data_IF_176676240278
#
_entry.id   IF_176676240278
#
_cell.length_a   1.000
_cell.length_b   1.000
_cell.length_c   1.000
_cell.angle_alpha   90.00
_cell.angle_beta   90.00
_cell.angle_gamma   90.00
#
_symmetry.space_group_name_H-M   'P 1'
#
loop_
_entity.id
_entity.type
_entity.pdbx_description
1 polymer ?
#
# COMPACT_ATOMS: atom_id res chain seq x y z
N UNK A 1 -30.92 22.60 -34.88
CA UNK A 1 -30.50 21.41 -35.83
C UNK A 1 -29.07 20.65 -35.42
N UNK A 2 -29.06 19.82 -35.56
CA UNK A 2 -27.18 19.13 -35.12
C UNK A 2 -27.40 18.27 -36.43
N UNK A 3 -26.26 19.29 -36.99
CA UNK A 3 -25.36 18.73 -38.19
C UNK A 3 -25.08 17.47 -37.90
N UNK A 4 -25.46 16.13 -38.08
CA UNK A 4 -24.26 14.91 -38.28
C UNK A 4 -23.39 14.95 -39.03
N UNK A 5 -22.42 15.61 -38.91
CA UNK A 5 -21.33 14.62 -39.79
C UNK A 5 -21.18 12.94 -39.36
N UNK A 6 -21.67 12.45 -39.90
CA UNK A 6 -21.69 10.91 -40.40
C UNK A 6 -20.41 10.70 -41.72
N UNK A 7 -19.39 10.83 -40.55
CA UNK A 7 -18.22 9.96 -41.49
C UNK A 7 -18.75 9.05 -41.68
N UNK A 8 -18.49 8.31 -42.69
CA UNK A 8 -18.90 6.68 -42.96
C UNK A 8 -18.15 5.80 -42.19
N UNK A 9 -18.92 5.43 -41.42
CA UNK A 9 -18.51 4.38 -39.67
C UNK A 9 -17.90 2.91 -40.54
N UNK A 10 -17.92 2.83 -41.80
CA UNK A 10 -17.36 1.41 -41.92
C UNK A 10 -15.96 1.60 -42.66
N UNK A 11 -15.65 0.65 -41.72
CA UNK A 11 -14.42 -0.23 -42.26
C UNK A 11 -12.83 0.65 -41.49
N UNK A 12 -12.74 0.54 -40.06
CA UNK A 12 -11.85 0.98 -39.43
C UNK A 12 -10.71 -0.14 -38.71
N UNK A 13 -10.24 -1.12 -40.32
CA UNK A 13 -9.06 -1.63 -39.78
C UNK A 13 -8.37 -1.71 -40.86
N UNK A 14 -6.92 -0.91 -40.81
CA UNK A 14 -6.14 -1.33 -41.71
C UNK A 14 -5.51 0.35 -42.34
N UNK A 15 -4.38 0.93 -41.65
CA UNK A 15 -3.72 1.95 -42.03
C UNK A 15 -4.44 3.34 -43.13
N UNK A 16 -5.06 2.84 -44.10
CA UNK A 16 -6.06 4.07 -44.85
C UNK A 16 -7.29 4.64 -44.94
N UNK A 17 -8.38 4.79 -43.95
CA UNK A 17 -9.49 4.89 -43.45
C UNK A 17 -10.59 5.19 -45.11
N UNK A 18 -10.31 6.25 -45.95
CA UNK A 18 -10.51 7.15 -46.52
C UNK A 18 -10.21 7.48 -48.14
N UNK A 19 -10.94 6.95 -49.23
CA UNK A 19 -11.05 7.70 -50.31
C UNK A 19 -10.73 9.32 -50.60
N UNK A 20 -9.80 9.89 -51.00
CA UNK A 20 -9.72 11.07 -51.18
C UNK A 20 -10.48 11.81 -51.66
N UNK A 21 -11.32 11.55 -52.80
CA UNK A 21 -12.46 12.00 -53.90
C UNK A 21 -13.36 12.05 -52.93
N UNK A 22 -14.04 11.20 -51.81
CA UNK A 22 -15.15 11.66 -50.81
C UNK A 22 -14.93 13.28 -50.16
N UNK A 23 -13.32 12.78 -49.70
CA UNK A 23 -13.52 13.90 -48.70
C UNK A 23 -12.59 15.54 -49.17
N UNK A 24 -12.27 14.91 -50.88
CA UNK A 24 -12.51 16.45 -52.11
C UNK A 24 -14.22 17.27 -52.08
N UNK A 25 -15.22 16.17 -52.60
CA UNK A 25 -16.15 16.57 -52.35
C UNK A 25 -16.89 16.99 -51.23
N UNK A 26 -16.23 16.49 -50.37
CA UNK A 26 -17.18 17.01 -48.80
C UNK A 26 -16.37 18.82 -48.91
N UNK A 27 -15.42 18.81 -49.09
CA UNK A 27 -14.67 19.71 -49.01
C UNK A 27 -14.91 21.21 -49.68
N UNK A 28 -15.81 20.63 -50.71
CA UNK A 28 -16.18 21.97 -51.93
C UNK A 28 -15.11 22.20 -52.62
N UNK A 29 -14.11 22.20 -52.81
CA UNK A 29 -12.77 22.59 -53.17
C UNK A 29 -13.25 22.72 -54.53
N UNK A 30 -12.70 24.09 -55.63
CA UNK A 30 -13.32 24.59 -56.62
C UNK A 30 -12.35 23.96 -57.61
N UNK A 31 -11.18 23.49 -57.27
CA UNK A 31 -9.85 23.35 -58.24
C UNK A 31 -10.08 21.79 -58.85
N UNK A 32 -9.60 21.15 -60.25
CA UNK A 32 -9.40 19.83 -60.12
C UNK A 32 -8.80 19.35 -59.90
N UNK A 33 -9.76 18.02 -59.13
CA UNK A 33 -9.17 17.26 -58.20
C UNK A 33 -7.76 16.49 -57.85
N UNK A 34 -7.26 16.52 -59.78
CA UNK A 34 -6.03 15.43 -59.86
C UNK A 34 -5.05 17.03 -59.76
N UNK A 35 -4.96 17.93 -59.90
CA UNK A 35 -3.94 18.99 -59.43
C UNK A 35 -4.30 19.54 -58.06
N UNK A 36 -5.66 19.24 -57.51
CA UNK A 36 -5.55 19.77 -55.66
C UNK A 36 -4.75 18.64 -55.05
N UNK A 37 -4.76 17.36 -55.30
CA UNK A 37 -4.08 15.98 -54.79
C UNK A 37 -2.95 15.78 -55.00
N UNK A 38 -2.10 16.17 -56.26
CA UNK A 38 -0.75 16.61 -56.21
C UNK A 38 -0.31 17.52 -55.69
N UNK A 39 -0.98 18.95 -55.47
CA UNK A 39 -0.42 20.19 -55.38
C UNK A 39 -0.22 19.75 -53.43
N UNK A 40 -1.29 19.37 -52.81
CA UNK A 40 -1.46 19.16 -51.37
C UNK A 40 0.02 18.08 -50.61
N UNK A 41 0.17 16.90 -51.40
CA UNK A 41 0.89 16.39 -51.55
C UNK A 41 2.11 17.08 -51.64
N UNK A 42 2.28 17.53 -52.56
CA UNK A 42 3.54 18.21 -52.74
C UNK A 42 4.50 19.23 -51.95
N UNK A 43 3.29 19.82 -51.04
CA UNK A 43 2.83 21.43 -50.68
C UNK A 43 3.49 20.69 -49.21
N UNK A 44 3.07 19.81 -49.03
CA UNK A 44 2.90 19.16 -47.22
C UNK A 44 4.24 17.95 -47.13
N UNK A 45 4.70 17.56 -47.74
CA UNK A 45 5.88 16.68 -48.09
C UNK A 45 5.47 15.29 -47.61
N UNK A 46 3.87 14.98 -48.27
CA UNK A 46 2.89 13.73 -47.46
C UNK A 46 4.35 12.10 -48.36
N UNK A 47 4.22 11.07 -47.29
CA UNK A 47 4.68 10.39 -47.57
C UNK A 47 3.96 9.22 -48.41
N UNK A 48 4.09 8.29 -49.24
CA UNK A 48 3.64 7.02 -50.20
C UNK A 48 4.09 6.00 -49.42
N UNK A 49 2.80 5.07 -48.96
CA UNK A 49 2.75 3.97 -48.18
C UNK A 49 3.06 4.55 -46.98
N UNK A 50 2.95 5.96 -46.17
CA UNK A 50 2.63 6.08 -44.87
C UNK A 50 1.63 6.73 -44.97
N UNK A 51 1.42 8.26 -45.61
CA UNK A 51 0.49 8.86 -45.39
C UNK A 51 -0.98 8.89 -46.18
N UNK A 52 -0.71 8.16 -47.46
CA UNK A 52 -1.20 7.81 -48.62
C UNK A 52 -0.49 6.71 -49.22
N UNK A 53 -1.59 6.05 -50.41
CA UNK A 53 -1.36 4.80 -51.24
C UNK A 53 -2.41 4.85 -52.32
N UNK A 54 -1.66 4.87 -53.24
CA UNK A 54 -2.61 5.23 -54.58
C UNK A 54 -2.81 3.55 -55.23
N UNK A 55 -3.97 3.44 -55.69
CA UNK A 55 -4.21 2.63 -56.54
C UNK A 55 -4.82 2.66 -58.24
N UNK A 56 -4.16 2.02 -59.10
CA UNK A 56 -4.70 1.96 -60.65
C UNK A 56 -5.76 0.85 -60.57
N UNK A 57 -6.74 1.81 -60.92
CA UNK A 57 -8.09 1.02 -61.47
C UNK A 57 -8.28 1.18 -62.73
N UNK A 58 -8.21 0.34 -63.59
CA UNK A 58 -8.46 -0.52 -65.22
C UNK A 58 -9.54 0.14 -65.38
N UNK A 59 -10.25 1.02 -65.46
CA UNK A 59 -11.62 1.22 -66.24
C UNK A 59 -11.72 1.81 -67.31
N UNK A 60 -10.98 0.61 -68.86
CA UNK A 60 -11.36 1.00 -70.06
C UNK A 60 -9.69 1.18 -70.54
N UNK A 61 -9.42 1.71 -71.10
CA UNK A 61 -8.52 2.27 -71.76
C UNK A 61 -7.57 2.96 -71.13
N UNK A 62 -7.49 3.79 -70.64
CA UNK A 62 -6.70 4.27 -69.68
C UNK A 62 -6.51 3.85 -68.37
N UNK A 63 -5.87 3.79 -67.20
CA UNK A 63 -5.90 3.35 -65.22
C UNK A 63 -6.63 4.54 -64.88
N UNK A 64 -7.20 4.54 -64.07
CA UNK A 64 -7.38 5.77 -63.23
C UNK A 64 -6.80 5.39 -61.97
N UNK A 65 -6.20 6.36 -61.65
CA UNK A 65 -5.78 6.76 -60.27
C UNK A 65 -6.38 6.78 -58.84
N UNK A 66 -6.77 6.06 -57.78
CA UNK A 66 -7.34 6.40 -57.09
C UNK A 66 -6.50 6.33 -55.53
N UNK A 67 -6.83 7.61 -54.59
CA UNK A 67 -5.79 7.82 -53.58
C UNK A 67 -6.42 6.97 -52.34
N UNK A 68 -6.10 6.63 -51.41
CA UNK A 68 -6.55 6.65 -49.91
C UNK A 68 -5.21 6.96 -48.96
N UNK A 69 -6.01 8.00 -48.33
CA UNK A 69 -5.34 8.22 -47.20
C UNK A 69 -5.55 7.98 -45.79
N UNK A 70 -4.31 8.18 -44.93
CA UNK A 70 -4.83 7.74 -43.15
C UNK A 70 -6.22 9.24 -43.08
N UNK A 71 -6.25 8.55 -41.71
CA UNK A 71 -7.05 9.34 -40.81
C UNK A 71 -6.29 10.74 -40.39
N UNK A 72 -4.74 10.74 -40.16
CA UNK A 72 -3.79 12.06 -39.90
C UNK A 72 -4.15 12.71 -41.31
N UNK A 73 -3.73 12.10 -42.78
CA UNK A 73 -3.86 13.00 -43.44
C UNK A 73 -5.03 13.71 -44.00
N UNK A 74 -5.93 13.00 -43.67
CA UNK A 74 -7.07 13.60 -43.76
C UNK A 74 -7.74 14.33 -42.85
N UNK A 75 -7.38 14.26 -41.61
CA UNK A 75 -7.30 15.51 -41.02
C UNK A 75 -6.31 17.04 -40.96
N UNK A 76 -4.99 16.96 -41.95
CA UNK A 76 -4.42 18.06 -41.61
C UNK A 76 -4.83 18.78 -43.31
N UNK A 77 -5.47 17.67 -44.49
CA UNK A 77 -6.13 18.44 -45.51
C UNK A 77 -7.30 19.27 -45.18
N UNK A 78 -8.25 18.91 -44.22
CA UNK A 78 -9.25 19.48 -43.89
C UNK A 78 -8.80 20.83 -43.09
N UNK A 79 -7.68 20.64 -42.07
CA UNK A 79 -7.36 21.78 -41.17
C UNK A 79 -7.04 23.21 -42.53
N UNK A 80 -5.99 22.59 -43.55
CA UNK A 80 -5.44 23.32 -44.57
C UNK A 80 -6.78 24.37 -45.24
N UNK A 81 -7.62 23.00 -45.55
CA UNK A 81 -8.52 23.89 -46.58
C UNK A 81 -9.58 25.34 -45.86
N UNK A 82 -9.14 26.39 -46.66
CA UNK A 82 -9.72 28.20 -46.03
C UNK A 82 -10.91 27.92 -46.89
N UNK A 83 -11.61 26.84 -46.70
CA UNK A 83 -13.22 26.87 -46.99
C UNK A 83 -14.27 26.86 -45.43
N UNK A 84 -15.26 27.48 -45.67
CA UNK A 84 -16.77 26.78 -44.95
C UNK A 84 -16.03 25.32 -44.17
N UNK A 85 -15.87 24.38 -45.28
CA UNK A 85 -16.34 22.94 -44.52
C UNK A 85 -14.98 22.96 -43.42
N UNK A 86 -14.32 23.14 -44.47
CA UNK A 86 -12.75 23.28 -43.28
C UNK A 86 -12.19 23.69 -41.93
N UNK A 87 -13.34 25.08 -42.16
CA UNK A 87 -13.54 25.41 -40.80
C UNK A 87 -14.62 24.47 -39.99
N UNK A 88 -15.82 24.44 -40.61
CA UNK A 88 -16.59 23.22 -39.85
C UNK A 88 -15.69 21.77 -39.45
N UNK A 89 -14.98 21.55 -39.94
CA UNK A 89 -14.95 20.49 -39.85
C UNK A 89 -12.74 20.83 -38.90
N UNK A 90 -12.31 21.79 -38.83
CA UNK A 90 -11.25 22.38 -37.85
C UNK A 90 -12.06 22.63 -36.39
N UNK A 91 -13.20 23.12 -36.23
CA UNK A 91 -13.72 23.21 -35.12
C UNK A 91 -14.22 21.91 -34.85
N UNK A 92 -14.61 21.32 -35.59
CA UNK A 92 -15.67 19.87 -34.55
C UNK A 92 -14.77 19.12 -34.37
N UNK A 93 -13.42 19.06 -34.80
CA UNK A 93 -12.31 18.37 -34.38
C UNK A 93 -11.30 18.81 -33.24
N UNK A 94 -11.26 20.18 -32.80
CA UNK A 94 -10.85 21.24 -31.73
C UNK A 94 -12.40 20.56 -30.62
N UNK A 95 -13.47 20.26 -30.91
CA UNK A 95 -14.42 19.77 -29.88
C UNK A 95 -14.19 18.89 -29.34
N UNK A 96 -14.23 17.66 -30.55
CA UNK A 96 -13.78 16.17 -30.00
C UNK A 96 -12.31 16.09 -29.10
N UNK A 97 -10.94 16.85 -29.46
CA UNK A 97 -10.27 17.12 -28.31
C UNK A 97 -10.50 17.74 -27.26
N UNK A 98 -11.22 18.74 -27.09
CA UNK A 98 -11.55 19.00 -25.88
C UNK A 98 -12.45 18.05 -24.89
N UNK A 99 -13.11 17.42 -25.38
CA UNK A 99 -14.08 16.51 -24.81
C UNK A 99 -13.36 15.37 -24.25
N UNK A 100 -12.66 14.34 -25.17
CA UNK A 100 -11.44 13.88 -24.97
C UNK A 100 -10.65 14.27 -23.61
N UNK A 101 -10.51 15.56 -23.59
CA UNK A 101 -9.14 15.73 -22.79
C UNK A 101 -10.56 16.01 -21.04
N UNK A 102 -11.52 16.25 -21.05
CA UNK A 102 -12.24 16.63 -20.29
C UNK A 102 -12.35 15.32 -19.50
N UNK A 103 -12.72 13.95 -20.42
CA UNK A 103 -13.03 13.28 -19.89
C UNK A 103 -11.91 12.24 -19.08
N UNK A 104 -10.98 12.49 -19.89
CA UNK A 104 -9.48 11.86 -19.06
C UNK A 104 -9.26 12.80 -17.91
N UNK A 105 -9.31 14.04 -17.98
CA UNK A 105 -9.46 14.98 -16.15
C UNK A 105 -10.56 14.22 -15.48
N UNK A 106 -11.82 13.99 -15.80
CA UNK A 106 -12.65 13.49 -15.46
C UNK A 106 -12.48 11.90 -14.79
N UNK A 107 -11.93 11.07 -15.80
CA UNK A 107 -11.77 9.71 -15.10
C UNK A 107 -10.47 9.81 -13.99
N UNK A 108 -8.98 10.63 -14.31
CA UNK A 108 -8.47 11.27 -12.81
C UNK A 108 -8.50 11.23 -11.94
N UNK A 109 -9.35 12.37 -12.29
CA UNK A 109 -10.24 13.34 -10.34
C UNK A 109 -11.16 11.76 -10.15
N UNK A 110 -11.68 10.70 -10.54
CA UNK A 110 -12.45 9.78 -10.48
C UNK A 110 -11.38 8.57 -9.26
N UNK A 111 -10.42 8.62 -10.58
CA UNK A 111 -9.56 7.33 -9.85
C UNK A 111 -9.25 7.83 -8.42
N UNK A 112 -8.41 8.86 -8.36
CA UNK A 112 -7.78 9.99 -7.28
C UNK A 112 -8.75 9.98 -6.21
N UNK A 113 -9.97 10.31 -6.63
CA UNK A 113 -11.20 10.04 -5.39
C UNK A 113 -11.40 8.84 -4.58
N UNK A 114 -11.61 7.73 -5.44
CA UNK A 114 -11.58 6.45 -4.87
C UNK A 114 -10.20 5.51 -4.22
N UNK A 115 -8.67 6.38 -4.43
CA UNK A 115 -7.76 5.88 -4.05
C UNK A 115 -7.75 6.57 -2.74
N UNK A 116 -8.13 7.77 -2.60
CA UNK A 116 -8.65 8.70 -1.17
C UNK A 116 -9.39 8.18 -0.27
N UNK A 117 -10.27 7.19 -0.71
CA UNK A 117 -11.51 6.59 0.24
C UNK A 117 -10.91 5.39 0.66
N UNK A 118 -10.13 4.64 0.04
CA UNK A 118 -9.34 3.97 0.26
C UNK A 118 -8.02 3.79 1.23
N UNK A 119 -7.77 4.70 1.07
CA UNK A 119 -6.68 5.19 1.64
C UNK A 119 -6.92 5.76 3.39
N UNK A 120 -8.09 6.82 3.47
CA UNK A 120 -9.15 6.97 4.64
C UNK A 120 -9.38 5.94 5.58
N UNK A 121 -10.36 4.63 4.65
CA UNK A 121 -10.57 3.47 5.46
C UNK A 121 -9.60 3.04 6.16
N UNK A 122 -8.28 2.26 5.19
CA UNK A 122 -6.94 1.74 6.00
C UNK A 122 -6.48 2.67 7.18
N UNK A 123 -6.75 4.50 7.02
CA UNK A 123 -6.03 4.50 8.35
C UNK A 123 -7.27 4.76 9.11
N UNK A 124 -8.34 4.41 9.15
CA UNK A 124 -9.42 4.73 10.43
C UNK A 124 -9.32 2.81 10.65
N UNK A 125 -9.25 2.04 10.36
CA UNK A 125 -8.35 0.51 10.88
C UNK A 125 -7.53 0.63 11.56
N UNK A 126 -6.57 1.34 10.94
CA UNK A 126 -5.39 1.34 11.67
C UNK A 126 -5.28 2.53 13.12
N UNK A 127 -5.90 3.30 13.08
CA UNK A 127 -6.21 4.08 14.15
C UNK A 127 -7.27 3.22 15.20
N UNK A 128 -8.46 2.88 14.65
CA UNK A 128 -9.41 1.67 15.95
C UNK A 128 -8.12 1.06 16.40
N UNK A 129 -7.29 -0.13 15.55
CA UNK A 129 -6.32 -0.85 15.99
C UNK A 129 -5.62 -0.51 17.22
N UNK A 130 -4.99 0.41 16.75
CA UNK A 130 -3.87 1.29 17.79
C UNK A 130 -4.78 1.93 19.01
N UNK A 131 -5.88 2.22 18.78
CA UNK A 131 -6.71 2.67 20.58
C UNK A 131 -7.24 1.17 21.12
N UNK A 132 -7.28 0.58 20.57
CA UNK A 132 -7.55 -0.73 21.16
C UNK A 132 -6.40 -1.16 21.58
N UNK A 133 -5.62 -1.63 21.19
CA UNK A 133 -3.67 -1.79 21.82
C UNK A 133 -3.70 -0.79 23.20
N UNK A 134 -4.06 0.27 22.80
CA UNK A 134 -3.72 1.05 23.86
C UNK A 134 -4.28 1.31 25.19
N UNK A 135 -5.76 0.94 24.62
CA UNK A 135 -6.90 0.60 25.94
C UNK A 135 -6.92 -0.77 26.59
N UNK A 136 -6.45 -1.75 25.82
CA UNK A 136 -6.02 -3.23 26.65
C UNK A 136 -4.17 -2.73 27.36
N UNK A 137 -3.45 -1.95 27.07
CA UNK A 137 -2.51 -1.96 27.86
C UNK A 137 -2.69 -1.34 28.88
N UNK A 138 -3.32 0.16 29.14
CA UNK A 138 -4.09 0.58 30.04
C UNK A 138 -4.65 0.14 31.08
N UNK A 139 -5.60 -0.79 30.62
CA UNK A 139 -6.19 -1.75 31.45
C UNK A 139 -5.26 -2.53 32.00
N UNK A 140 -4.10 -3.33 31.72
CA UNK A 140 -3.22 -3.81 32.07
C UNK A 140 -2.23 -3.11 32.81
N UNK A 141 -1.92 -1.91 33.15
CA UNK A 141 -1.68 -1.11 33.52
C UNK A 141 -2.08 -0.86 34.78
N UNK A 142 -3.64 -0.84 34.86
CA UNK A 142 -4.66 -0.68 36.13
C UNK A 142 -4.47 -1.40 36.75
N UNK A 143 -4.53 -3.16 36.16
CA UNK A 143 -4.62 -4.02 36.59
C UNK A 143 -3.50 -4.59 37.17
N UNK A 144 -2.24 -3.90 36.67
CA UNK A 144 -1.01 -4.41 36.95
C UNK A 144 -0.60 -4.04 38.37
N UNK A 145 -1.71 -4.72 39.38
CA UNK A 145 -1.29 -4.55 40.98
C UNK A 145 -0.54 -3.92 41.35
N UNK A 146 -0.67 -2.81 42.54
CA UNK A 146 0.14 -3.26 43.70
C UNK A 146 1.53 -3.95 43.92
N UNK A 147 2.71 -3.68 43.59
CA UNK A 147 3.93 -4.35 43.90
C UNK A 147 3.60 -4.59 46.04
N UNK A 148 2.70 -4.52 45.83
CA UNK A 148 2.29 -5.19 47.71
C UNK A 148 1.93 -6.21 47.79
N UNK A 149 2.56 -7.02 47.94
CA UNK A 149 1.91 -8.50 48.36
C UNK A 149 1.19 -8.06 50.40
N UNK A 150 0.29 -7.89 49.47
CA UNK A 150 -1.26 -7.61 50.58
C UNK A 150 -1.48 -9.01 50.79
N UNK A 151 -0.94 -9.73 49.89
CA UNK A 151 -1.95 -11.39 50.15
C UNK A 151 -0.50 -12.16 50.80
N UNK A 152 -1.31 -12.94 51.91
CA UNK A 152 -0.17 -13.86 52.89
C UNK A 152 -0.18 -15.13 51.69
N UNK A 153 1.34 -15.15 51.96
CA UNK A 153 2.10 -16.28 50.68
C UNK A 153 1.69 -17.60 51.33
N UNK A 154 1.20 -18.41 50.51
CA UNK A 154 1.29 -19.73 50.41
C UNK A 154 2.37 -20.35 50.99
N UNK A 155 2.54 -22.02 51.72
CA UNK A 155 3.34 -22.31 52.25
C UNK A 155 4.48 -22.73 51.45
N UNK A 156 4.72 -22.96 49.82
CA UNK A 156 4.93 -23.16 48.68
C UNK A 156 5.82 -22.34 47.98
N UNK A 157 4.90 -20.75 48.24
CA UNK A 157 5.25 -19.71 47.76
C UNK A 157 6.20 -19.57 48.17
N UNK A 158 6.07 -19.46 50.07
CA UNK A 158 7.29 -19.03 50.93
C UNK A 158 8.80 -19.97 50.75
N UNK A 159 8.41 -20.89 50.46
CA UNK A 159 9.59 -21.66 50.69
C UNK A 159 10.50 -21.56 49.17
N UNK A 160 9.75 -21.46 47.81
CA UNK A 160 10.56 -21.06 46.41
C UNK A 160 11.05 -19.82 46.92
N UNK A 161 10.41 -18.91 47.51
CA UNK A 161 10.91 -17.16 47.76
C UNK A 161 12.35 -17.50 48.59
N UNK A 162 12.40 -18.45 49.56
CA UNK A 162 13.17 -18.78 50.80
C UNK A 162 14.61 -19.15 49.78
N UNK A 163 14.29 -20.17 48.65
CA UNK A 163 15.21 -21.01 47.95
C UNK A 163 16.27 -19.74 47.14
N UNK A 164 15.21 -18.98 46.36
CA UNK A 164 15.92 -18.10 45.17
C UNK A 164 16.54 -16.89 46.08
N UNK A 165 16.32 -16.20 47.39
CA UNK A 165 16.62 -15.22 47.72
C UNK A 165 18.10 -15.89 48.60
N UNK A 166 17.99 -17.11 49.24
CA UNK A 166 20.15 -17.65 49.49
C UNK A 166 20.82 -18.03 47.90
N UNK A 167 19.82 -18.58 47.22
CA UNK A 167 20.73 -18.45 45.90
C UNK A 167 21.43 -17.86 45.06
N UNK A 168 20.32 -17.04 44.74
CA UNK A 168 20.78 -15.64 43.91
C UNK A 168 21.31 -14.43 44.74
N UNK A 169 20.95 -14.30 45.96
CA UNK A 169 21.00 -12.64 46.67
C UNK A 169 21.73 -13.07 48.21
N UNK A 170 22.26 -14.27 48.54
CA UNK A 170 22.71 -14.96 49.53
C UNK A 170 21.70 -14.09 50.74
N UNK A 171 20.58 -14.22 50.67
CA UNK A 171 19.27 -13.57 51.90
C UNK A 171 18.83 -14.57 52.53
N UNK A 172 18.97 -14.60 53.56
CA UNK A 172 17.90 -15.50 54.62
C UNK A 172 15.92 -14.77 54.69
N UNK A 173 15.26 -15.08 54.41
CA UNK A 173 14.18 -14.92 54.94
C UNK A 173 13.82 -15.21 56.62
N UNK A 174 13.52 -14.90 57.61
CA UNK A 174 13.56 -15.28 58.92
C UNK A 174 12.20 -14.44 59.50
N UNK A 175 11.14 -15.66 59.95
CA UNK A 175 9.84 -14.73 60.19
C UNK A 175 10.66 -14.04 61.79
N UNK A 176 9.54 -13.12 61.72
CA UNK A 176 9.71 -11.92 63.12
C UNK A 176 9.89 -12.97 64.36
N UNK A 177 9.55 -13.62 64.64
CA UNK A 177 9.37 -14.41 66.20
C UNK A 177 10.67 -15.19 66.04
N UNK A 178 11.14 -16.15 64.50
CA UNK A 178 12.58 -16.63 64.68
C UNK A 178 13.41 -15.75 64.75
N UNK A 179 13.53 -14.61 64.46
CA UNK A 179 14.36 -13.17 64.78
C UNK A 179 14.60 -12.74 66.55
N UNK A 180 12.72 -12.68 66.99
CA UNK A 180 13.31 -12.58 68.37
C UNK A 180 14.17 -14.00 69.47
N UNK A 181 13.99 -15.14 68.91
CA UNK A 181 14.29 -16.02 69.81
C UNK A 181 16.10 -16.02 69.38
N UNK A 182 16.58 -15.53 67.91
CA UNK A 182 17.89 -15.65 67.76
C UNK A 182 18.43 -14.05 68.53
N UNK A 183 17.80 -13.22 68.86
CA UNK A 183 18.03 -12.15 69.89
C UNK A 183 17.94 -12.02 71.64
N UNK A 184 17.24 -13.10 71.41
CA UNK A 184 17.01 -13.36 72.97
C UNK A 184 18.54 -14.13 73.23
N UNK A 185 18.68 -14.68 72.47
CA UNK A 185 20.33 -15.65 72.39
C UNK A 185 21.73 -14.75 72.13
N UNK A 186 21.59 -13.77 71.63
CA UNK A 186 22.28 -12.85 71.78
C UNK A 186 22.91 -12.48 73.11
N UNK A 187 21.53 -11.74 73.65
CA UNK A 187 21.73 -10.92 74.74
C UNK A 187 22.28 -12.36 76.17
N UNK A 188 22.95 -13.06 76.06
CA UNK A 188 22.95 -14.73 76.76
C UNK A 188 24.89 -15.03 77.03
N UNK A 189 25.19 -14.30 76.87
CA UNK A 189 27.10 -13.91 76.24
C UNK A 189 27.48 -15.33 75.23
N UNK A 190 28.02 -15.35 73.94
CA UNK A 190 29.17 -15.57 73.94
C UNK A 190 28.78 -15.63 72.03
N UNK A 191 30.01 -14.16 71.51
CA UNK A 191 30.57 -13.79 70.47
C UNK A 191 29.17 -13.53 68.96
N UNK A 192 29.13 -12.74 68.66
CA UNK A 192 28.72 -12.20 67.13
C UNK A 192 28.94 -13.76 66.28
N UNK A 193 30.26 -14.43 66.37
CA UNK A 193 30.29 -15.12 65.70
C UNK A 193 29.93 -16.57 65.65
N UNK A 194 28.68 -17.27 66.87
CA UNK A 194 28.42 -17.96 66.92
C UNK A 194 27.07 -17.76 66.20
N UNK A 195 26.24 -16.51 66.35
CA UNK A 195 24.97 -16.04 65.43
C UNK A 195 25.78 -16.39 63.87
N UNK A 196 26.69 -15.73 63.45
CA UNK A 196 27.00 -15.66 61.97
C UNK A 196 27.47 -16.93 61.43
N UNK A 197 27.84 -18.40 62.79
CA UNK A 197 27.90 -19.22 62.37
C UNK A 197 26.51 -20.30 61.79
N UNK A 198 25.61 -19.62 62.66
CA UNK A 198 24.37 -20.50 62.62
C UNK A 198 23.42 -19.86 61.26
N UNK A 199 23.84 -18.50 61.11
CA UNK A 199 23.06 -18.26 59.85
C UNK A 199 23.81 -18.13 58.78
N UNK A 200 25.25 -18.74 58.86
CA UNK A 200 25.84 -18.89 57.41
C UNK A 200 25.85 -20.45 57.11
N UNK A 201 25.08 -21.71 58.09
CA UNK A 201 24.57 -22.82 57.82
C UNK A 201 23.14 -22.87 57.51
N UNK A 202 22.09 -21.78 58.02
CA UNK A 202 21.23 -21.78 57.19
C UNK A 202 20.90 -21.43 55.96
N UNK A 203 21.77 -20.78 55.55
CA UNK A 203 21.91 -20.01 54.80
C UNK A 203 22.57 -20.90 53.20
N UNK A 204 23.89 -22.09 54.19
CA UNK A 204 24.33 -22.69 53.81
C UNK A 204 23.12 -24.31 52.83
N UNK A 205 22.51 -24.54 54.00
CA UNK A 205 21.17 -25.46 54.13
C UNK A 205 19.97 -24.77 52.74
N UNK A 206 19.77 -23.60 53.06
CA UNK A 206 18.42 -23.31 51.65
C UNK A 206 18.80 -23.09 50.32
N UNK A 207 20.80 -22.54 50.05
CA UNK A 207 21.46 -22.99 49.24
C UNK A 207 21.59 -24.45 48.47
N UNK A 208 21.40 -25.28 49.36
CA UNK A 208 21.64 -26.87 49.28
C UNK A 208 20.41 -27.34 49.31
N UNK A 209 19.09 -26.72 49.35
CA UNK A 209 17.89 -27.08 50.24
C UNK A 209 17.55 -28.55 49.70
N UNK A 210 17.80 -29.20 48.35
CA UNK A 210 17.18 -29.76 47.74
C UNK A 210 18.69 -31.52 47.79
N UNK A 211 19.44 -31.20 48.19
CA UNK A 211 20.46 -31.87 48.65
C UNK A 211 20.48 -32.68 49.57
N UNK A 212 19.66 -31.52 50.78
CA UNK A 212 19.65 -31.89 52.39
C UNK A 212 18.08 -32.37 52.40
N UNK A 213 17.43 -31.95 52.12
CA UNK A 213 15.85 -32.70 51.95
C UNK A 213 16.11 -34.24 51.81
N UNK A 214 16.77 -34.50 50.28
CA UNK A 214 17.13 -35.87 49.93
C UNK A 214 17.97 -36.72 50.89
N UNK A 215 19.10 -36.62 52.01
CA UNK A 215 19.29 -36.53 52.47
C UNK A 215 18.75 -37.13 53.72
N UNK A 216 17.99 -36.27 54.34
CA UNK A 216 16.79 -36.36 55.15
C UNK A 216 15.83 -37.31 54.99
N UNK A 217 15.20 -37.58 53.86
CA UNK A 217 14.19 -38.60 53.18
C UNK A 217 14.77 -39.76 53.35
N UNK A 218 16.41 -40.40 53.03
CA UNK A 218 16.95 -41.29 53.48
C UNK A 218 17.30 -41.93 54.57
N UNK A 219 17.66 -40.93 55.15
CA UNK A 219 17.51 -40.96 57.03
C UNK A 219 15.99 -41.80 57.70
N UNK A 220 15.49 -40.85 57.35
CA UNK A 220 13.85 -40.92 57.99
C UNK A 220 13.32 -42.33 57.33
N UNK A 221 13.77 -42.97 56.71
CA UNK A 221 13.11 -43.91 55.94
C UNK A 221 13.84 -45.56 56.76
N UNK A 222 14.79 -44.85 57.34
CA UNK A 222 15.52 -45.96 57.83
C UNK A 222 15.23 -46.33 59.73
#
# INVERSE_FOLDING_TARGET
MQLQLTFPHTELQGAFPANVENLFCYLEVNSKFADWIKNRINQYDFIENQDYTIKEVFTGRRPRKEYYVTLDMAKELCMVENNEKGRQARRYFIECEKRLKNLEQEKMQKLAFRQSLGYKSQLKQQKEKYENKIKALKYDLENKKELSFKRKLSKEELLELRKILARDYGMICIKEWEMSLVAEKIGKDTVFEAVLKKLGKELDYWKNYEKYEEKWRKILRR
#
